data_IF_052547823996
#
_entry.id   IF_052547823996
#
_cell.length_a   1.000
_cell.length_b   1.000
_cell.length_c   1.000
_cell.angle_alpha   90.00
_cell.angle_beta   90.00
_cell.angle_gamma   90.00
#
_symmetry.space_group_name_H-M   'P 1'
#
loop_
_entity.id
_entity.type
_entity.pdbx_description
1 polymer ?
#
# COMPACT_ATOMS: atom_id res chain seq x y z
N UNK A 1 10.46 18.66 -23.73
CA UNK A 1 9.09 17.93 -23.00
C UNK A 1 9.61 18.68 -21.73
N UNK A 2 8.53 18.81 -21.38
CA UNK A 2 7.96 19.48 -19.37
C UNK A 2 8.73 18.61 -18.47
N UNK A 3 9.64 19.23 -17.62
CA UNK A 3 10.01 18.12 -16.52
C UNK A 3 8.75 17.29 -15.45
N UNK A 4 7.51 18.11 -15.67
CA UNK A 4 6.35 18.32 -14.44
C UNK A 4 5.67 17.00 -15.08
N UNK A 5 5.55 16.61 -16.59
CA UNK A 5 4.84 15.47 -17.36
C UNK A 5 4.79 13.84 -16.22
N UNK A 6 5.84 13.60 -15.67
CA UNK A 6 6.62 12.58 -15.54
C UNK A 6 5.64 11.30 -14.73
N UNK A 7 4.87 11.92 -13.99
CA UNK A 7 3.95 11.27 -13.07
C UNK A 7 2.45 11.53 -13.40
N UNK A 8 2.20 12.37 -14.07
CA UNK A 8 1.01 13.30 -14.05
C UNK A 8 0.49 12.08 -15.10
N UNK A 9 -0.82 11.50 -14.49
CA UNK A 9 -2.02 10.88 -15.80
C UNK A 9 -0.72 9.28 -16.08
N UNK A 10 0.44 8.88 -15.08
CA UNK A 10 0.64 7.66 -15.29
C UNK A 10 0.27 6.85 -14.26
N UNK A 11 -0.40 7.21 -13.58
CA UNK A 11 -1.68 6.03 -12.41
C UNK A 11 -2.60 6.46 -11.74
N UNK A 12 -3.21 5.77 -11.83
CA UNK A 12 -4.53 5.51 -11.11
C UNK A 12 -5.23 4.87 -10.38
N UNK A 13 -6.14 5.20 -9.54
CA UNK A 13 -6.76 3.75 -8.43
C UNK A 13 -7.77 3.44 -9.32
N UNK A 14 -7.63 2.07 -9.16
CA UNK A 14 -8.55 1.21 -10.32
C UNK A 14 -9.59 0.51 -9.09
N UNK A 15 -8.98 0.68 -7.93
CA UNK A 15 -10.22 -0.34 -7.24
C UNK A 15 -9.97 0.19 -5.41
N UNK A 16 -10.84 -0.03 -4.52
CA UNK A 16 -10.75 0.40 -3.39
C UNK A 16 -11.61 -0.90 -2.31
N UNK A 17 -10.90 -1.28 -1.44
CA UNK A 17 -11.21 -2.51 -0.61
C UNK A 17 -11.17 -1.69 0.86
N UNK A 18 -12.26 -2.00 2.22
CA UNK A 18 -12.08 -1.51 3.52
C UNK A 18 -12.72 -2.96 4.10
N UNK A 19 -12.20 -3.45 5.29
CA UNK A 19 -12.79 -4.33 6.42
C UNK A 19 -14.43 -3.78 6.78
N UNK A 20 -15.09 -4.21 7.62
CA UNK A 20 -15.77 -3.62 8.46
C UNK A 20 -15.30 -2.94 9.55
N UNK A 21 -15.64 -2.02 10.30
CA UNK A 21 -15.09 -0.81 10.88
C UNK A 21 -16.06 -1.58 12.61
N UNK A 22 -15.03 -1.70 13.64
CA UNK A 22 -15.55 -2.14 14.75
C UNK A 22 -14.83 -1.86 16.00
N UNK A 23 -14.90 -1.78 16.85
CA UNK A 23 -13.81 -1.88 18.42
C UNK A 23 -13.29 -3.01 18.51
N UNK A 24 -13.64 -4.46 18.37
CA UNK A 24 -12.81 -5.42 18.05
C UNK A 24 -14.23 -6.61 17.38
N UNK A 25 -13.01 -6.83 16.34
CA UNK A 25 -13.23 -7.80 15.20
C UNK A 25 -13.01 -9.65 15.37
N UNK A 26 -12.09 -9.58 16.66
CA UNK A 26 -11.62 -11.00 17.38
C UNK A 26 -10.81 -11.80 15.86
N UNK A 27 -10.56 -10.86 15.21
CA UNK A 27 -9.42 -11.55 13.74
C UNK A 27 -8.24 -11.19 13.83
N UNK A 28 -6.86 -11.17 12.96
CA UNK A 28 -5.84 -10.74 13.00
C UNK A 28 -6.02 -9.27 12.43
N UNK A 29 -4.92 -9.10 12.28
CA UNK A 29 -4.69 -7.55 11.24
C UNK A 29 -3.97 -8.05 9.92
N UNK A 30 -3.10 -9.13 9.75
CA UNK A 30 -3.34 -9.83 8.97
C UNK A 30 -4.56 -10.45 7.56
N UNK A 31 -5.46 -10.57 9.28
CA UNK A 31 -6.48 -11.32 7.79
C UNK A 31 -7.57 -10.37 7.12
N UNK A 32 -7.47 -8.85 8.47
CA UNK A 32 -8.28 -8.18 7.66
C UNK A 32 -7.26 -7.00 6.70
N UNK A 33 -6.19 -6.98 6.96
CA UNK A 33 -5.56 -6.89 5.43
C UNK A 33 -5.08 -7.43 4.67
N UNK A 34 -5.70 -8.67 4.42
CA UNK A 34 -5.92 -9.69 3.19
C UNK A 34 -7.47 -9.26 2.61
N UNK A 35 -8.14 -9.17 3.55
CA UNK A 35 -9.86 -8.99 3.42
C UNK A 35 -9.86 -7.88 2.57
N UNK A 36 -9.39 -6.84 3.50
CA UNK A 36 -9.28 -5.23 2.22
C UNK A 36 -8.67 -5.33 1.19
N UNK A 37 -7.49 -5.98 0.70
CA UNK A 37 -6.58 -6.24 -0.59
C UNK A 37 -7.44 -7.13 -1.21
N UNK A 38 -8.27 -8.07 -1.10
CA UNK A 38 -9.04 -9.19 -1.91
C UNK A 38 -10.37 -7.82 -2.53
N UNK A 39 -10.71 -7.07 -1.60
CA UNK A 39 -11.88 -6.50 -1.97
C UNK A 39 -11.22 -5.30 -2.91
N UNK A 40 -10.54 -4.62 -2.62
CA UNK A 40 -9.88 -3.71 -4.07
C UNK A 40 -9.47 -4.76 -5.28
N UNK A 41 -8.94 -5.58 -5.44
CA UNK A 41 -9.01 -6.18 -6.40
C UNK A 41 -10.11 -6.66 -7.05
N UNK A 42 -11.01 -7.08 -6.49
CA UNK A 42 -12.20 -6.95 -7.05
C UNK A 42 -13.04 -5.92 -7.35
N UNK A 43 -12.87 -4.82 -6.79
CA UNK A 43 -13.86 -3.47 -7.70
C UNK A 43 -12.77 -3.15 -8.63
N UNK A 44 -11.36 -3.59 -8.68
CA UNK A 44 -10.92 -3.03 -9.74
C UNK A 44 -10.53 -4.19 -10.91
N UNK A 45 -11.31 -5.47 -10.84
CA UNK A 45 -11.18 -6.38 -11.62
C UNK A 45 -10.51 -7.17 -12.15
N UNK A 46 -9.41 -7.28 -11.47
CA UNK A 46 -7.97 -8.21 -11.57
C UNK A 46 -7.92 -9.04 -10.36
N UNK A 47 -6.95 -10.20 -10.63
CA UNK A 47 -7.05 -11.32 -9.67
C UNK A 47 -5.28 -10.69 -8.92
N UNK A 48 -5.76 -11.11 -7.24
CA UNK A 48 -4.84 -10.60 -6.40
C UNK A 48 -3.50 -11.25 -6.69
N UNK A 49 -3.01 -12.73 -7.51
CA UNK A 49 -2.18 -12.68 -7.96
C UNK A 49 -1.24 -12.36 -8.74
N UNK A 50 -1.87 -11.32 -9.82
CA UNK A 50 -1.06 -10.19 -10.29
C UNK A 50 -0.48 -9.35 -9.93
N UNK A 51 -0.55 -9.23 -8.67
CA UNK A 51 -0.52 -7.85 -8.04
C UNK A 51 1.51 -8.08 -8.19
N UNK A 52 1.91 -6.49 -8.33
CA UNK A 52 3.61 -6.81 -8.79
C UNK A 52 4.30 -5.85 -7.37
N UNK A 53 3.18 -5.50 -6.83
CA UNK A 53 3.87 -4.31 -5.68
C UNK A 53 3.01 -3.86 -4.61
N UNK A 54 3.76 -3.79 -3.79
CA UNK A 54 3.13 -3.82 -2.28
C UNK A 54 3.75 -2.10 -1.64
N UNK A 55 2.73 -1.12 -0.91
CA UNK A 55 3.72 -0.36 0.16
C UNK A 55 2.75 -0.44 1.14
N UNK A 56 3.44 -0.39 2.13
CA UNK A 56 3.01 -0.43 3.56
C UNK A 56 3.44 1.06 4.41
N UNK A 57 2.65 1.43 5.77
CA UNK A 57 2.94 2.39 6.28
C UNK A 57 3.57 1.87 7.21
N UNK A 58 4.95 2.64 7.39
CA UNK A 58 5.81 1.81 8.51
C UNK A 58 5.98 2.03 10.08
N UNK A 59 4.33 1.90 10.28
CA UNK A 59 3.77 1.63 11.83
C UNK A 59 2.54 0.11 11.22
N UNK A 60 2.48 0.06 10.40
CA UNK A 60 1.91 -1.20 10.20
C UNK A 60 2.55 -2.84 10.82
N UNK A 61 2.00 -3.15 11.56
CA UNK A 61 2.31 -4.45 12.43
C UNK A 61 2.76 -5.83 10.96
N UNK A 62 1.31 -5.73 10.15
CA UNK A 62 1.51 -6.53 9.46
C UNK A 62 3.53 -6.63 7.98
N UNK A 63 3.87 -7.19 7.62
CA UNK A 63 4.73 -6.83 6.72
C UNK A 63 4.52 -7.50 5.62
N UNK A 64 4.75 -6.85 4.58
CA UNK A 64 4.56 -7.13 2.84
C UNK A 64 5.09 -8.70 2.77
N UNK A 65 6.03 -9.23 3.36
CA UNK A 65 6.11 -10.65 3.02
C UNK A 65 5.12 -11.69 3.69
N UNK A 66 4.54 -11.05 4.93
CA UNK A 66 3.21 -12.14 5.29
C UNK A 66 1.86 -11.91 4.27
N UNK A 67 1.88 -10.83 3.69
CA UNK A 67 0.98 -10.38 3.16
C UNK A 67 0.98 -11.39 1.26
N UNK A 68 2.19 -11.32 0.98
CA UNK A 68 2.71 -11.42 -0.39
C UNK A 68 2.31 -13.38 -0.51
N UNK A 69 2.63 -14.36 1.05
CA UNK A 69 3.11 -15.63 0.99
C UNK A 69 1.42 -15.67 1.52
N UNK A 70 0.89 -15.53 1.93
CA UNK A 70 -0.85 -15.53 2.63
C UNK A 70 -1.43 -15.19 1.40
N UNK A 71 -1.48 -14.04 0.15
CA UNK A 71 -2.03 -13.93 -0.93
C UNK A 71 -1.83 -14.87 -1.89
N UNK A 72 -0.97 -15.63 -1.74
CA UNK A 72 -0.27 -16.33 -3.15
C UNK A 72 0.32 -15.49 -4.37
N UNK A 73 0.78 -14.14 -4.05
CA UNK A 73 1.31 -13.20 -4.86
C UNK A 73 2.66 -13.54 -5.25
N UNK A 74 3.01 -13.93 -6.51
CA UNK A 74 4.24 -15.02 -6.60
C UNK A 74 5.25 -14.26 -7.57
N UNK A 75 4.55 -12.61 -8.23
CA UNK A 75 5.94 -12.06 -8.59
C UNK A 75 6.29 -10.79 -8.25
N UNK A 76 6.75 -10.30 -7.12
CA UNK A 76 6.38 -8.67 -6.90
C UNK A 76 7.74 -8.12 -7.22
N UNK A 77 7.91 -7.12 -8.01
CA UNK A 77 9.14 -6.34 -8.32
C UNK A 77 9.05 -5.16 -7.46
N UNK A 78 8.35 -4.97 -6.80
CA UNK A 78 7.81 -3.88 -5.69
C UNK A 78 7.76 -3.86 -4.51
N UNK A 79 8.45 -3.29 -3.46
CA UNK A 79 8.28 -3.18 -2.27
C UNK A 79 8.85 -1.62 -1.69
N UNK A 80 8.09 -1.24 -0.95
CA UNK A 80 8.31 0.22 -0.73
C UNK A 80 7.69 0.65 1.06
N UNK A 81 8.78 0.74 2.24
CA UNK A 81 8.25 1.42 3.39
C UNK A 81 8.33 2.71 3.44
N UNK A 82 7.32 3.29 3.74
CA UNK A 82 7.53 4.68 3.76
C UNK A 82 7.99 5.20 5.22
N UNK A 83 9.22 5.43 4.92
CA UNK A 83 9.86 5.48 6.04
C UNK A 83 9.41 7.17 7.28
N UNK A 84 8.87 7.30 8.05
CA UNK A 84 8.88 9.01 8.32
C UNK A 84 9.91 9.65 8.51
N UNK A 85 10.48 10.26 7.47
CA UNK A 85 11.14 11.25 7.36
C UNK A 85 10.21 12.67 7.73
N UNK A 86 11.04 12.49 9.77
CA UNK A 86 10.54 13.49 9.96
C UNK A 86 10.32 15.13 9.50
N UNK A 87 9.45 14.94 9.52
CA UNK A 87 8.98 16.61 8.66
C UNK A 87 9.82 18.01 9.18
N UNK A 88 11.02 18.57 8.21
CA UNK A 88 11.46 19.37 9.36
C UNK A 88 10.83 20.87 8.41
N UNK A 89 10.86 21.57 9.71
CA UNK A 89 10.58 22.59 9.50
C UNK A 89 11.20 23.29 8.44
N UNK A 90 10.34 24.28 7.42
CA UNK A 90 11.00 25.08 6.60
C UNK A 90 12.00 26.22 7.09
N UNK A 91 12.39 26.36 8.99
CA UNK A 91 13.15 26.95 9.53
C UNK A 91 14.19 25.96 9.33
N UNK A 92 14.13 24.65 9.48
CA UNK A 92 15.49 24.02 9.82
C UNK A 92 16.38 23.30 8.41
N UNK A 93 16.35 23.83 7.72
CA UNK A 93 16.67 24.11 6.49
C UNK A 93 17.87 25.17 6.29
N UNK A 94 19.41 24.46 5.88
CA UNK A 94 20.40 25.21 5.60
C UNK A 94 19.85 26.29 4.58
N UNK A 95 20.53 27.85 5.05
CA UNK A 95 20.10 28.44 3.87
C UNK A 95 21.53 28.38 3.01
N UNK A 96 20.70 28.44 1.61
CA UNK A 96 22.31 28.47 0.46
C UNK A 96 22.77 29.95 0.29
#
# INVERSE_FOLDING_TARGET
MSSTDIVHQRAAIAGIGQTVYAKNLGRTELDLACEAIVAACDDAGFPVADIDGISCYSMEQVTEVALITTLGIKNVSYMAWSVSRRWRSPADRPIR
#
